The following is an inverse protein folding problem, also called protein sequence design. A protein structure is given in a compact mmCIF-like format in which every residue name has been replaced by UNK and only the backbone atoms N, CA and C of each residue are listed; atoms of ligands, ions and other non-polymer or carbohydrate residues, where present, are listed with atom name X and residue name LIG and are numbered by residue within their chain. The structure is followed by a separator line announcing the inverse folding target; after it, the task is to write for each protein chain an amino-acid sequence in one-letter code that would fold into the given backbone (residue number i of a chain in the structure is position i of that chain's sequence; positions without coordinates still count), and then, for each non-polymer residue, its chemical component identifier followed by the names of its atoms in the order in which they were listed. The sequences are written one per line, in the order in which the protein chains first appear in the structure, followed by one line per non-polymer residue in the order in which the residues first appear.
data_IF_302897498251
#
_entry.id   IF_302897498251
#
_cell.length_a   1.000
_cell.length_b   1.000
_cell.length_c   1.000
_cell.angle_alpha   90.00
_cell.angle_beta   90.00
_cell.angle_gamma   90.00
#
_symmetry.space_group_name_H-M   'P 1'
#
loop_
_entity.id
_entity.type
_entity.pdbx_description
1 polymer ?
#
# COMPACT_ATOMS: atom_id res chain seq x y z
N UNK A 1 28.37 1.72 -5.56
CA UNK A 1 27.37 1.72 -5.28
C UNK A 1 26.93 0.70 -5.25
N UNK A 2 26.48 0.86 -5.09
CA UNK A 2 26.00 0.21 -4.43
C UNK A 2 24.47 -0.38 -5.07
N UNK A 3 25.06 -1.31 -6.02
CA UNK A 3 24.14 -2.86 -6.08
C UNK A 3 23.76 -3.41 -5.14
N UNK A 4 22.61 -3.23 -4.72
CA UNK A 4 22.08 -4.23 -3.91
C UNK A 4 21.84 -5.46 -4.52
N UNK A 5 22.01 -6.62 -3.37
CA UNK A 5 21.42 -8.04 -4.22
C UNK A 5 19.71 -7.93 -3.98
N UNK A 6 19.67 -9.19 -4.90
CA UNK A 6 17.97 -8.87 -4.47
C UNK A 6 17.64 -9.29 -3.16
N UNK A 7 18.27 -10.53 -2.56
CA UNK A 7 17.76 -10.71 -1.33
C UNK A 7 18.41 -9.14 -0.47
N UNK A 8 18.56 -8.17 -0.51
CA UNK A 8 18.60 -7.48 0.43
C UNK A 8 17.88 -6.31 0.16
N UNK A 9 17.63 -6.09 -1.03
CA UNK A 9 16.20 -5.60 -1.56
C UNK A 9 14.87 -6.26 -1.20
N UNK A 10 14.86 -7.56 -0.94
CA UNK A 10 14.01 -8.21 -0.28
C UNK A 10 13.53 -7.69 1.12
N UNK A 11 14.63 -7.91 1.92
CA UNK A 11 14.74 -7.81 3.12
C UNK A 11 14.52 -6.10 3.57
N UNK A 12 14.79 -5.10 2.62
CA UNK A 12 14.47 -3.64 2.70
C UNK A 12 13.12 -3.51 2.55
N UNK A 13 12.28 -4.39 1.43
CA UNK A 13 10.61 -4.20 1.41
C UNK A 13 10.17 -4.87 1.87
N UNK A 14 10.53 -6.02 3.34
CA UNK A 14 9.96 -6.37 3.73
C UNK A 14 10.13 -5.54 5.08
N UNK A 15 10.85 -4.51 5.68
CA UNK A 15 10.60 -3.63 6.88
C UNK A 15 9.64 -2.77 6.32
N UNK A 16 10.10 -2.40 5.00
CA UNK A 16 8.89 -1.18 5.01
C UNK A 16 7.63 -1.34 4.43
N UNK A 17 7.32 -2.84 4.26
CA UNK A 17 6.09 -3.28 4.12
C UNK A 17 5.62 -3.06 5.58
N UNK A 18 5.91 -3.92 6.69
CA UNK A 18 5.71 -3.20 7.84
C UNK A 18 5.59 -2.04 8.44
N UNK A 19 6.70 -1.12 7.92
CA UNK A 19 6.97 0.09 8.30
C UNK A 19 5.59 1.18 7.64
N UNK A 20 5.17 0.74 6.59
CA UNK A 20 3.55 1.43 5.81
C UNK A 20 1.94 0.56 6.63
N UNK A 21 2.05 -0.43 6.80
CA UNK A 21 1.54 -1.20 7.91
C UNK A 21 1.30 -0.42 8.75
N UNK A 22 2.09 -0.31 9.85
CA UNK A 22 2.19 0.74 10.85
C UNK A 22 2.01 1.73 10.95
N UNK A 23 2.27 2.62 9.82
CA UNK A 23 1.73 3.89 9.29
C UNK A 23 0.39 4.02 9.12
N UNK A 24 -0.21 3.32 8.31
CA UNK A 24 -1.40 3.43 8.15
C UNK A 24 -2.58 3.02 9.65
N UNK A 25 -1.89 2.16 9.91
CA UNK A 25 -2.69 1.97 11.90
C UNK A 25 -2.57 3.48 12.31
N UNK A 26 -1.62 3.91 12.43
CA UNK A 26 -1.47 5.47 12.88
C UNK A 26 -2.34 6.32 12.91
N UNK A 27 -2.08 6.37 11.10
CA UNK A 27 -3.17 7.34 10.67
C UNK A 27 -4.86 7.02 10.80
N UNK A 28 -5.33 5.67 10.90
CA UNK A 28 -6.49 5.44 11.38
C UNK A 28 -7.04 5.78 12.78
N UNK A 29 -5.61 6.27 13.51
CA UNK A 29 -6.10 6.34 14.77
C UNK A 29 -6.47 7.85 15.20
N UNK A 30 -5.66 8.67 14.13
CA UNK A 30 -5.64 9.79 13.84
C UNK A 30 -7.46 10.71 14.24
N UNK A 31 -8.06 9.85 13.43
CA UNK A 31 -9.30 9.87 13.33
C UNK A 31 -10.21 10.17 14.90
N UNK A 32 -9.75 9.39 16.12
CA UNK A 32 -10.37 9.29 17.02
C UNK A 32 -9.83 10.19 17.89
N UNK A 33 -8.14 10.69 17.93
CA UNK A 33 -7.75 12.12 18.37
C UNK A 33 -8.66 13.48 18.60
N UNK A 34 -8.57 14.36 19.55
CA UNK A 34 -9.28 15.74 19.81
C UNK A 34 -8.27 16.28 18.71
N UNK A 35 -8.97 17.36 18.49
CA UNK A 35 -8.50 18.13 17.34
C UNK A 35 -6.83 18.47 17.41
N UNK A 36 -6.84 19.58 19.01
CA UNK A 36 -5.44 20.05 19.60
C UNK A 36 -3.80 18.56 19.11
N UNK A 37 -4.39 17.73 20.36
CA UNK A 37 -3.27 16.59 19.37
C UNK A 37 -3.30 15.75 18.35
N UNK A 38 -4.51 16.31 17.63
CA UNK A 38 -4.70 15.51 16.37
C UNK A 38 -3.79 16.23 14.95
N UNK A 39 -3.48 17.63 15.13
CA UNK A 39 -2.59 18.14 13.97
C UNK A 39 -1.19 18.13 14.60
N UNK A 40 -0.74 18.02 15.76
CA UNK A 40 0.26 17.45 15.76
C UNK A 40 1.01 16.21 15.37
N UNK A 41 -0.04 15.04 15.56
CA UNK A 41 0.18 13.72 15.69
C UNK A 41 0.14 13.58 14.06
N UNK A 42 -0.59 14.42 13.11
CA UNK A 42 -1.03 14.32 11.60
C UNK A 42 0.46 15.06 10.88
N UNK A 43 1.43 15.76 11.42
CA UNK A 43 2.25 16.24 11.21
C UNK A 43 3.59 15.28 11.33
N UNK A 44 3.22 14.30 12.39
CA UNK A 44 4.08 13.25 12.51
C UNK A 44 4.04 11.87 11.69
N UNK A 45 2.93 11.99 11.18
CA UNK A 45 2.32 11.24 10.27
C UNK A 45 3.40 11.55 9.13
N UNK A 46 3.15 12.23 8.62
CA UNK A 46 3.43 13.28 7.22
C UNK A 46 4.70 12.96 6.65
N UNK A 47 5.36 13.14 8.43
CA UNK A 47 6.95 13.19 8.40
C UNK A 47 7.61 11.79 8.39
N UNK A 48 7.11 10.82 9.01
CA UNK A 48 7.06 9.28 9.01
C UNK A 48 7.21 9.17 7.55
N UNK A 49 6.09 9.54 6.72
CA UNK A 49 6.01 8.81 5.77
C UNK A 49 6.31 9.01 4.42
N UNK A 50 7.18 10.47 4.77
CA UNK A 50 7.85 11.12 3.67
C UNK A 50 9.47 10.43 3.71
N UNK A 51 9.38 10.00 5.13
CA UNK A 51 10.82 9.81 4.89
C UNK A 51 11.02 7.87 4.94
N UNK A 52 10.01 7.60 4.94
CA UNK A 52 9.84 5.98 4.57
C UNK A 52 10.04 5.93 3.24
N UNK A 53 9.22 6.92 1.87
CA UNK A 53 9.55 7.01 0.86
C UNK A 53 10.79 7.60 0.19
N UNK A 54 11.57 8.09 1.05
CA UNK A 54 13.12 8.85 0.89
C UNK A 54 13.72 7.56 0.82
N UNK A 55 13.78 6.83 2.11
CA UNK A 55 14.13 5.75 2.27
C UNK A 55 14.51 4.43 1.41
N UNK A 56 13.50 4.41 0.94
CA UNK A 56 12.92 3.48 -0.08
C UNK A 56 13.64 3.98 -1.27
N UNK A 57 13.50 5.24 -1.94
CA UNK A 57 14.09 5.85 -3.26
C UNK A 57 15.82 5.83 -2.85
N UNK A 58 15.93 5.95 -1.75
CA UNK A 58 17.85 5.64 -1.81
C UNK A 58 18.03 3.95 -2.43
N UNK A 59 16.73 3.24 -1.42
CA UNK A 59 17.41 1.58 -2.36
C UNK A 59 17.00 1.46 -3.46
N UNK A 60 16.69 2.43 -4.32
CA UNK A 60 16.34 2.14 -5.68
C UNK A 60 14.54 1.13 -5.66
N UNK A 61 13.96 1.86 -4.89
CA UNK A 61 13.19 1.51 -4.94
C UNK A 61 11.77 1.94 -4.42
N UNK A 62 10.39 1.74 -4.84
CA UNK A 62 9.22 2.84 -4.68
C UNK A 62 8.23 1.86 -4.42
N UNK A 63 7.32 2.36 -3.64
CA UNK A 63 6.17 1.37 -3.20
C UNK A 63 4.94 2.16 -3.66
N UNK A 64 4.05 1.20 -4.53
CA UNK A 64 2.93 2.48 -5.38
C UNK A 64 1.22 1.53 -4.53
N UNK A 65 0.84 2.13 -4.67
CA UNK A 65 -1.01 2.00 -3.98
C UNK A 65 -1.61 2.56 -5.23
N UNK A 66 -3.13 1.52 -4.78
CA UNK A 66 -3.97 1.39 -6.07
C UNK A 66 -5.42 2.32 -5.45
N UNK A 67 -5.54 2.21 -4.54
CA UNK A 67 -6.78 2.95 -4.26
C UNK A 67 -7.96 4.24 -5.30
N UNK A 68 -8.76 4.01 -5.57
CA UNK A 68 -9.70 4.19 -6.76
C UNK A 68 -9.06 3.92 -7.97
N UNK A 69 -8.40 3.30 -8.51
CA UNK A 69 -7.81 2.67 -9.72
C UNK A 69 -9.07 1.57 -10.19
N UNK A 70 -8.57 1.72 -11.34
CA UNK A 70 -9.65 0.41 -12.32
C UNK A 70 -8.60 -1.12 -12.04
N UNK A 71 -9.18 -2.26 -11.42
CA UNK A 71 -8.37 -3.08 -11.33
C UNK A 71 -8.16 -3.86 -12.74
N UNK A 72 -6.76 -3.73 -13.09
CA UNK A 72 -6.64 -4.77 -14.42
C UNK A 72 -5.48 -5.72 -14.22
N UNK A 73 -5.26 -6.84 -15.25
CA UNK A 73 -4.30 -7.95 -15.03
C UNK A 73 -2.98 -7.18 -14.75
N UNK A 74 -2.39 -6.19 -15.50
CA UNK A 74 -1.52 -5.62 -15.14
C UNK A 74 -1.05 -4.96 -14.52
N UNK A 75 -1.77 -4.71 -13.36
CA UNK A 75 -1.37 -3.66 -12.31
C UNK A 75 -0.37 -5.11 -11.13
N UNK A 76 0.54 -5.01 -10.38
CA UNK A 76 1.12 -5.59 -9.52
C UNK A 76 0.79 -5.90 -8.36
N UNK A 77 -0.91 -6.27 -8.10
CA UNK A 77 -1.23 -6.61 -7.41
C UNK A 77 -2.31 -7.78 -7.31
N UNK A 78 -2.96 -8.05 -6.49
CA UNK A 78 -3.56 -9.48 -6.28
C UNK A 78 -4.36 -9.09 -5.16
N UNK A 79 -6.14 -9.22 -5.88
CA UNK A 79 -7.28 -9.25 -5.19
C UNK A 79 -7.59 -10.08 -4.03
N UNK A 80 -7.20 -9.67 -2.70
CA UNK A 80 -7.92 -10.65 -1.84
C UNK A 80 -9.02 -11.14 -1.89
N UNK A 81 -10.26 -10.23 -2.35
CA UNK A 81 -11.93 -10.47 -2.54
C UNK A 81 -12.76 -10.60 -3.70
N UNK A 82 -11.75 -11.27 -4.50
CA UNK A 82 -11.56 -11.83 -5.93
C UNK A 82 -13.14 -12.30 -6.13
N UNK A 83 -13.08 -13.50 -5.28
CA UNK A 83 -14.02 -14.37 -5.14
C UNK A 83 -15.86 -13.52 -4.77
N UNK A 84 -15.98 -12.50 -4.15
CA UNK A 84 -16.62 -12.06 -3.56
C UNK A 84 -17.04 -10.48 -5.13
N UNK A 85 -16.42 -10.35 -6.24
CA UNK A 85 -17.01 -10.00 -7.26
C UNK A 85 -17.45 -10.52 -8.51
N UNK A 86 -18.11 -9.89 -8.81
CA UNK A 86 -18.73 -10.53 -10.52
C UNK A 86 -17.93 -10.57 -11.71
N UNK A 87 -16.89 -9.44 -11.72
CA UNK A 87 -16.20 -9.40 -12.49
C UNK A 87 -15.04 -8.95 -12.43
N UNK A 88 -14.00 -9.26 -11.47
CA UNK A 88 -12.64 -9.00 -10.88
C UNK A 88 -12.06 -7.70 -11.97
N UNK A 89 -11.78 -7.91 -13.07
CA UNK A 89 -11.13 -7.11 -14.20
C UNK A 89 -11.69 -5.77 -14.30
N UNK A 90 -13.37 -5.20 -14.09
CA UNK A 90 -14.14 -4.16 -14.14
C UNK A 90 -13.81 -3.66 -13.20
N UNK A 91 -13.89 -4.17 -11.95
CA UNK A 91 -14.08 -3.32 -10.47
C UNK A 91 -12.82 -2.49 -10.20
N UNK A 92 -13.35 -1.45 -9.55
CA UNK A 92 -12.61 -0.30 -8.58
C UNK A 92 -11.48 -0.76 -7.47
N UNK A 93 -10.42 -0.82 -7.61
CA UNK A 93 -9.47 -1.12 -6.25
C UNK A 93 -10.07 -0.35 -5.24
N UNK A 94 -10.67 -0.44 -3.86
CA UNK A 94 -11.23 0.12 -3.11
C UNK A 94 -10.43 0.55 -2.15
N UNK A 95 -9.66 -0.51 -1.78
CA UNK A 95 -8.14 -0.05 -0.79
C UNK A 95 -7.06 -0.71 -0.97
N UNK A 96 -5.74 -0.26 -0.93
CA UNK A 96 -4.98 -1.28 -0.74
C UNK A 96 -4.42 -1.77 0.76
N UNK A 97 -4.22 -2.98 0.49
CA UNK A 97 -3.83 -3.87 2.50
C UNK A 97 -2.62 -3.56 2.32
N UNK A 98 -1.64 -3.57 1.36
CA UNK A 98 -0.34 -3.68 1.28
C UNK A 98 -0.02 -3.23 -0.24
N UNK A 99 0.96 -2.33 -0.42
CA UNK A 99 1.46 -1.82 -1.52
C UNK A 99 1.90 -2.62 -2.08
N UNK A 100 2.36 -2.45 -3.73
CA UNK A 100 3.45 -3.16 -4.39
C UNK A 100 4.65 -2.49 -4.31
N UNK A 101 5.77 -3.00 -3.97
CA UNK A 101 7.13 -2.23 -4.08
C UNK A 101 7.52 -3.00 -5.31
N UNK A 102 8.32 -1.89 -5.92
CA UNK A 102 9.05 -2.41 -7.30
C UNK A 102 10.28 -1.54 -7.19
N UNK A 103 11.50 -2.27 -7.99
CA UNK A 103 12.79 -1.46 -8.34
C UNK A 103 12.32 -1.41 -9.32
N UNK A 104 14.22 -0.86 -10.22
CA UNK A 104 13.60 -0.88 -11.36
C UNK A 104 13.88 -2.17 -12.44
N UNK A 105 12.83 -2.48 -13.16
CA UNK A 105 12.38 -3.58 -13.95
C UNK A 105 12.18 -4.88 -13.41
N UNK A 106 11.62 -4.45 -12.02
CA UNK A 106 11.73 -5.59 -10.89
C UNK A 106 10.65 -5.38 -9.82
N UNK A 107 9.79 -6.31 -9.99
CA UNK A 107 8.49 -6.44 -8.71
C UNK A 107 9.19 -7.38 -7.71
N UNK A 108 9.53 -6.60 -6.56
CA UNK A 108 9.97 -6.94 -5.25
C UNK A 108 8.41 -7.24 -4.54
N UNK A 109 7.96 -7.10 -4.37
CA UNK A 109 6.54 -7.37 -3.49
C UNK A 109 5.12 -6.65 -3.60
N UNK A 110 4.59 -8.00 -4.73
CA UNK A 110 2.91 -8.06 -5.28
C UNK A 110 2.09 -7.53 -4.21
N UNK A 111 1.31 -5.91 -4.50
CA UNK A 111 0.44 -5.55 -3.61
C UNK A 111 -0.68 -6.61 -3.11
N UNK A 112 -1.43 -6.56 -2.05
CA UNK A 112 -3.04 -6.71 -2.26
C UNK A 112 -3.66 -5.64 -1.71
N UNK A 113 -5.03 -5.81 -2.60
CA UNK A 113 -6.08 -4.73 -2.57
C UNK A 113 -7.55 -5.52 -2.10
N UNK A 114 -8.17 -4.78 -2.09
CA UNK A 114 -9.78 -5.42 -2.01
C UNK A 114 -10.23 -4.94 -2.82
N UNK A 115 -11.42 -4.83 -3.72
CA UNK A 115 -12.11 -4.44 -4.60
C UNK A 115 -13.16 -3.85 -4.18
N UNK A 116 -13.97 -3.17 -4.43
CA UNK A 116 -15.48 -2.52 -4.58
C UNK A 116 -16.22 -3.31 -5.27
N UNK A 117 -17.31 -3.25 -4.44
CA UNK A 117 -18.73 -3.98 -5.50
C UNK A 117 -18.29 -5.52 -4.96
N UNK A 118 -18.03 -6.13 -4.14
CA UNK A 118 -18.40 -7.35 -3.59
C UNK A 118 -19.45 -7.60 -3.54
N UNK A 119 -19.49 -9.06 -2.62
CA UNK A 119 -20.56 -9.70 -2.49
C UNK A 119 -21.86 -8.80 -1.62
N UNK A 120 -21.24 -8.06 -0.46
CA UNK A 120 -22.29 -7.19 0.29
C UNK A 120 -23.50 -6.16 -0.48
N UNK A 121 -22.66 -6.40 -1.80
CA UNK A 121 -23.71 -5.05 -3.07
C UNK A 121 -24.98 -6.01 -3.10
N UNK A 122 -24.58 -7.41 -3.20
CA UNK A 122 -26.20 -7.92 -3.27
C UNK A 122 -26.48 -7.86 -2.45
N UNK A 123 -26.73 -7.51 -2.05
CA UNK A 123 -27.76 -7.60 -1.34
C UNK A 123 -29.10 -7.02 -1.25
N UNK A 124 -28.87 -6.83 -1.55
CA UNK A 124 -29.95 -6.72 -1.90
C UNK A 124 -30.30 -6.65 -1.93
#
# INVERSE_FOLDING_TARGET
MANNSKSELEIVAKYSLEMWKLLRAFERALSDLPDDKKQRRTAQFRYSSSRLDGLLDEAGLRLLTFDGQMFTANLPVSPLNADDVGDPHNAIIESTIEPAIVGQNILIHTGKVILAGGVNVSRD
#
